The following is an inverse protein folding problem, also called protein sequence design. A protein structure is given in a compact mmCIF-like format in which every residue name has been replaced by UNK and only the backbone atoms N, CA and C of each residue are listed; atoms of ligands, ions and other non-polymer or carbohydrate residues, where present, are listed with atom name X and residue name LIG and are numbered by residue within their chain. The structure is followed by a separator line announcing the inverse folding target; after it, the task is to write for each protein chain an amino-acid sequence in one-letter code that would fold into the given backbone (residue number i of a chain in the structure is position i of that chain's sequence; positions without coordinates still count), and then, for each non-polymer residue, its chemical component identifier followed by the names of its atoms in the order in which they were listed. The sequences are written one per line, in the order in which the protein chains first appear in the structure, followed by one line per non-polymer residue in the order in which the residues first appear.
data_IF_731750678597
#
_entry.id   IF_731750678597
#
_cell.length_a   1.000
_cell.length_b   1.000
_cell.length_c   1.000
_cell.angle_alpha   90.00
_cell.angle_beta   90.00
_cell.angle_gamma   90.00
#
_symmetry.space_group_name_H-M   'P 1'
#
loop_
_entity.id
_entity.type
_entity.pdbx_description
1 polymer ?
#
# COMPACT_ATOMS: atom_id res chain seq x y z
N UNK A 1 5.73 9.42 20.32
CA UNK A 1 6.34 9.51 19.07
C UNK A 1 5.47 8.71 17.85
N UNK A 2 4.73 9.04 16.89
CA UNK A 2 4.66 8.23 15.17
C UNK A 2 5.87 8.81 15.06
N UNK A 3 6.41 8.04 14.59
CA UNK A 3 7.08 7.92 13.27
C UNK A 3 6.95 8.64 12.00
N UNK A 4 7.85 9.52 11.71
CA UNK A 4 7.76 10.11 10.82
C UNK A 4 7.66 9.26 9.09
N UNK A 5 6.38 9.01 8.24
CA UNK A 5 6.57 8.18 7.28
C UNK A 5 7.82 8.26 6.43
N UNK A 6 8.29 7.35 5.86
CA UNK A 6 9.33 7.26 5.38
C UNK A 6 9.03 7.81 3.96
N UNK A 7 9.69 9.05 3.21
CA UNK A 7 8.80 9.47 2.10
C UNK A 7 10.15 10.38 1.26
N UNK A 8 11.67 10.31 1.99
CA UNK A 8 12.19 10.82 0.29
C UNK A 8 11.99 9.58 -0.13
N UNK A 9 12.15 10.11 -1.48
CA UNK A 9 12.08 9.54 -2.94
C UNK A 9 13.48 8.55 -2.82
N UNK A 10 14.84 8.46 -2.46
CA UNK A 10 15.59 7.44 -2.32
C UNK A 10 15.24 6.33 -1.30
N UNK A 11 14.52 6.73 -0.32
CA UNK A 11 14.22 5.87 0.80
C UNK A 11 13.48 4.84 -0.27
N UNK A 12 11.93 5.54 -0.58
CA UNK A 12 10.89 5.05 -1.61
C UNK A 12 11.76 3.37 -2.35
N UNK A 13 12.42 3.86 -3.49
CA UNK A 13 13.42 3.38 -4.48
C UNK A 13 13.89 2.05 -3.77
N UNK A 14 14.87 2.53 -2.73
CA UNK A 14 15.92 1.50 -2.03
C UNK A 14 15.06 0.52 -1.09
N UNK A 15 14.09 0.53 -0.54
CA UNK A 15 13.08 0.11 -0.37
C UNK A 15 12.70 -1.22 -0.84
N UNK A 16 12.13 -0.68 -2.13
CA UNK A 16 11.25 -1.09 -3.03
C UNK A 16 12.33 -2.31 -3.51
N UNK A 17 13.54 -2.31 -3.83
CA UNK A 17 14.32 -2.93 -4.55
C UNK A 17 15.00 -3.89 -3.64
N UNK A 18 14.98 -3.30 -1.89
CA UNK A 18 15.33 -4.35 -1.04
C UNK A 18 14.23 -5.44 -0.82
N UNK A 19 12.83 -5.04 -0.91
CA UNK A 19 11.76 -5.45 -1.14
C UNK A 19 12.05 -6.83 -1.87
N UNK A 20 12.27 -6.53 -3.40
CA UNK A 20 12.15 -7.72 -4.29
C UNK A 20 13.23 -8.27 -4.40
N UNK A 21 14.39 -8.30 -3.99
CA UNK A 21 15.41 -8.88 -3.47
C UNK A 21 15.22 -9.65 -2.11
N UNK A 22 14.72 -9.38 -1.50
CA UNK A 22 14.14 -9.89 -0.22
C UNK A 22 13.19 -11.28 -0.52
N UNK A 23 12.28 -11.03 -0.94
CA UNK A 23 11.00 -11.98 -1.26
C UNK A 23 11.88 -12.89 -2.62
N UNK A 24 12.54 -12.19 -2.79
CA UNK A 24 13.07 -13.61 -4.85
C UNK A 24 14.35 -14.03 -3.18
N UNK A 25 15.53 -14.26 -2.43
CA UNK A 25 15.86 -14.55 -2.05
C UNK A 25 15.13 -15.63 -1.06
N UNK A 26 13.78 -15.18 -0.60
CA UNK A 26 13.02 -15.84 0.07
C UNK A 26 12.76 -17.39 -0.73
N UNK A 27 12.36 -16.81 -1.89
CA UNK A 27 11.49 -17.83 -2.74
C UNK A 27 12.05 -18.66 -3.63
N UNK A 28 13.88 -18.72 -3.44
CA UNK A 28 14.56 -19.36 -3.83
C UNK A 28 15.54 -19.89 -2.88
N UNK A 29 15.56 -19.43 -1.81
CA UNK A 29 16.38 -20.08 -0.37
C UNK A 29 16.09 -21.46 -0.07
N UNK A 30 16.20 -22.22 1.03
CA UNK A 30 15.89 -23.56 1.39
C UNK A 30 14.73 -22.99 1.93
N UNK A 31 14.09 -22.29 2.96
CA UNK A 31 13.10 -22.01 3.55
C UNK A 31 11.67 -21.42 2.87
N UNK A 32 11.89 -21.02 1.35
CA UNK A 32 11.50 -20.89 0.16
C UNK A 32 10.87 -22.11 -0.16
N UNK A 33 11.60 -23.11 -0.50
CA UNK A 33 11.54 -24.16 -1.37
C UNK A 33 11.10 -25.30 -0.21
N UNK A 34 11.33 -25.61 0.80
CA UNK A 34 11.16 -26.70 1.63
C UNK A 34 10.49 -25.93 2.88
N UNK A 35 9.49 -27.16 3.23
CA UNK A 35 9.21 -26.40 5.15
C UNK A 35 7.74 -26.30 5.03
N UNK A 36 7.43 -25.58 6.44
CA UNK A 36 6.26 -25.18 6.63
C UNK A 36 5.70 -24.21 5.68
N UNK A 37 6.66 -23.20 5.32
CA UNK A 37 6.87 -21.99 4.68
C UNK A 37 7.33 -21.61 3.29
N UNK A 38 7.13 -23.22 2.56
CA UNK A 38 7.30 -23.15 1.72
C UNK A 38 6.37 -22.04 0.41
N UNK A 39 7.20 -21.93 -0.73
CA UNK A 39 6.16 -21.21 -1.41
C UNK A 39 6.03 -22.14 -2.69
N UNK A 40 4.13 -22.50 -3.38
CA UNK A 40 3.96 -22.53 -4.74
C UNK A 40 4.84 -22.51 -5.60
N UNK A 41 4.92 -23.59 -6.81
CA UNK A 41 5.92 -22.98 -8.12
C UNK A 41 5.26 -21.66 -8.56
N UNK A 42 4.12 -21.47 -8.99
CA UNK A 42 3.18 -20.32 -9.21
C UNK A 42 3.77 -19.12 -8.80
N UNK A 43 3.50 -19.15 -7.34
CA UNK A 43 4.26 -18.01 -6.57
C UNK A 43 5.31 -17.99 -6.87
N UNK A 44 6.89 -18.80 -6.49
CA UNK A 44 7.91 -18.28 -7.43
C UNK A 44 8.20 -18.19 -8.59
N UNK A 45 7.29 -18.33 -9.25
CA UNK A 45 7.66 -17.93 -11.21
C UNK A 45 7.26 -16.71 -10.95
N UNK A 46 5.91 -16.17 -10.16
CA UNK A 46 5.11 -15.01 -10.79
C UNK A 46 6.92 -13.98 -9.48
N UNK A 47 7.39 -13.88 -9.08
CA UNK A 47 8.17 -13.39 -8.00
C UNK A 47 9.50 -13.18 -8.83
N UNK A 48 9.92 -14.29 -9.64
CA UNK A 48 11.16 -14.19 -10.93
C UNK A 48 10.25 -13.08 -12.09
N UNK A 49 9.13 -13.06 -12.43
CA UNK A 49 8.95 -12.64 -13.70
C UNK A 49 9.73 -10.89 -13.29
N UNK A 50 9.96 -10.69 -14.02
CA UNK A 50 11.00 -9.10 -14.47
C UNK A 50 9.96 -8.69 -15.56
N UNK A 51 8.96 -8.74 -16.24
CA UNK A 51 8.18 -8.02 -16.60
C UNK A 51 7.68 -7.12 -15.88
N UNK A 52 8.13 -5.93 -16.44
CA UNK A 52 7.10 -4.71 -15.75
C UNK A 52 6.26 -3.98 -16.06
N UNK A 53 5.45 -4.67 -17.47
CA UNK A 53 4.88 -4.29 -17.83
C UNK A 53 3.14 -4.73 -17.66
N UNK A 54 3.34 -5.40 -16.89
CA UNK A 54 1.68 -6.38 -16.29
C UNK A 54 1.63 -5.26 -14.84
N UNK A 55 2.56 -4.33 -14.77
CA UNK A 55 2.55 -3.61 -13.29
C UNK A 55 2.31 -4.22 -12.07
N UNK A 56 2.71 -5.62 -12.02
CA UNK A 56 2.65 -6.54 -10.52
C UNK A 56 3.04 -6.02 -9.24
N UNK A 57 2.14 -5.79 -8.30
CA UNK A 57 2.60 -5.35 -6.75
C UNK A 57 3.61 -5.58 -6.22
N UNK A 58 4.10 -7.13 -6.93
CA UNK A 58 5.56 -7.61 -6.49
C UNK A 58 7.11 -6.51 -6.35
N UNK A 59 6.16 -6.24 -8.20
CA UNK A 59 7.84 -5.97 -9.30
C UNK A 59 8.41 -4.38 -8.55
N UNK A 60 9.54 -4.17 -8.13
CA UNK A 60 9.89 -2.93 -7.62
C UNK A 60 10.06 -1.79 -8.87
N UNK A 61 10.11 -2.06 -9.63
CA UNK A 61 10.65 -1.18 -11.00
C UNK A 61 9.10 -0.82 -11.55
N UNK A 62 7.81 -1.67 -11.34
CA UNK A 62 6.78 -1.47 -11.90
C UNK A 62 6.18 -0.25 -10.43
N UNK A 63 6.24 -0.73 -9.17
CA UNK A 63 6.00 0.36 -8.56
C UNK A 63 6.42 1.73 -8.30
N UNK A 64 7.93 1.41 -8.54
CA UNK A 64 9.18 2.82 -8.87
C UNK A 64 8.16 3.52 -10.10
N UNK A 65 8.05 3.54 -11.29
CA UNK A 65 7.80 3.94 -12.06
C UNK A 65 6.05 4.26 -12.56
N UNK A 66 5.14 3.51 -11.29
CA UNK A 66 4.17 3.81 -11.09
C UNK A 66 3.90 4.79 -10.07
N UNK A 67 4.60 5.07 -9.35
CA UNK A 67 4.52 6.20 -8.13
C UNK A 67 5.24 7.37 -8.99
N UNK A 68 6.24 7.55 -9.79
CA UNK A 68 6.90 8.65 -10.89
C UNK A 68 6.11 9.17 -11.61
N UNK A 69 5.21 8.10 -11.93
CA UNK A 69 3.76 8.87 -12.86
C UNK A 69 3.01 9.40 -12.25
N UNK A 70 2.58 8.65 -11.24
CA UNK A 70 1.13 9.62 -9.79
C UNK A 70 1.74 10.96 -9.81
N UNK A 71 2.78 11.15 -9.35
CA UNK A 71 3.58 12.42 -9.07
C UNK A 71 3.52 13.15 -9.64
N UNK A 72 3.47 13.27 -11.38
CA UNK A 72 3.96 13.86 -12.13
C UNK A 72 2.16 14.22 -12.52
N UNK A 73 1.30 14.12 -12.75
CA UNK A 73 0.06 13.47 -13.31
C UNK A 73 -0.09 14.57 -11.98
N UNK A 74 -0.21 13.99 -10.82
CA UNK A 74 -1.27 14.89 -9.66
C UNK A 74 -0.20 16.08 -9.14
N UNK A 75 1.30 16.39 -9.99
CA UNK A 75 1.65 17.84 -9.75
C UNK A 75 0.96 18.43 -10.45
N UNK A 76 0.37 17.88 -12.12
CA UNK A 76 -0.33 19.04 -12.67
C UNK A 76 -1.51 19.21 -12.68
N UNK A 77 -2.27 18.59 -11.81
CA UNK A 77 -3.84 18.67 -11.70
C UNK A 77 -4.22 18.67 -9.99
N UNK A 78 -3.76 18.31 -9.41
CA UNK A 78 -4.06 18.75 -7.78
C UNK A 78 -3.37 19.59 -7.08
N UNK A 79 -2.21 20.07 -7.84
CA UNK A 79 -1.34 21.08 -7.17
C UNK A 79 -1.64 22.10 -7.60
N UNK A 80 -2.39 23.17 -8.37
CA UNK A 80 -3.08 24.06 -9.11
C UNK A 80 -4.04 24.61 -8.10
N UNK A 81 -4.97 23.31 -7.32
CA UNK A 81 -6.04 23.21 -6.25
C UNK A 81 -5.73 22.90 -5.17
N UNK A 82 -3.99 23.77 -4.68
CA UNK A 82 -3.81 23.40 -3.51
C UNK A 82 -4.37 24.93 -2.60
N UNK A 83 -4.59 26.27 -3.04
CA UNK A 83 -5.58 26.58 -2.40
C UNK A 83 -6.36 26.29 -1.54
N UNK A 84 -7.02 25.16 -1.99
CA UNK A 84 -8.29 24.16 -0.95
C UNK A 84 -7.04 23.14 -0.31
N UNK A 85 -6.93 23.05 0.81
CA UNK A 85 -6.00 21.64 1.33
C UNK A 85 -6.78 20.44 0.35
N UNK A 86 -5.68 19.03 -0.13
CA UNK A 86 -6.01 17.89 0.05
C UNK A 86 -5.62 17.04 1.13
N UNK A 87 -6.23 16.15 1.48
CA UNK A 87 -6.10 15.11 2.42
C UNK A 87 -6.07 13.74 2.22
N UNK A 88 -4.95 13.51 3.23
CA UNK A 88 -4.63 11.78 2.81
C UNK A 88 -5.40 11.07 4.07
N UNK A 89 -6.01 10.23 3.25
CA UNK A 89 -7.16 9.36 4.24
C UNK A 89 -6.84 8.31 4.29
N UNK A 90 -6.71 7.33 5.08
CA UNK A 90 -6.75 6.14 5.58
C UNK A 90 -8.23 5.39 5.90
N UNK A 91 -8.39 4.34 5.27
CA UNK A 91 -9.82 3.37 5.74
C UNK A 91 -9.55 2.01 5.99
N UNK A 92 -9.77 1.99 7.14
CA UNK A 92 -9.30 0.37 7.74
C UNK A 92 -10.10 0.11 8.81
N UNK A 93 -11.11 0.01 8.02
CA UNK A 93 -12.59 -1.04 9.23
C UNK A 93 -12.13 -2.27 8.97
N UNK A 94 -12.62 -2.44 10.60
CA UNK A 94 -11.54 -4.23 11.47
C UNK A 94 -12.83 -5.36 10.13
N UNK A 95 -13.78 -5.40 9.21
CA UNK A 95 -14.42 -5.83 8.64
C UNK A 95 -13.73 -6.55 7.41
N UNK A 96 -13.03 -5.65 7.18
CA UNK A 96 -11.26 -6.04 6.35
C UNK A 96 -10.42 -6.62 6.78
N UNK A 97 -10.11 -7.46 7.78
CA UNK A 97 -9.18 -8.02 8.52
C UNK A 97 -9.79 -9.49 8.75
N UNK A 98 -8.35 -9.85 7.71
CA UNK A 98 -8.47 -11.45 7.68
C UNK A 98 -7.33 -12.35 7.98
N UNK A 99 -7.53 -13.54 8.48
CA UNK A 99 -6.38 -14.69 8.88
C UNK A 99 -5.12 -14.13 7.89
N UNK A 100 -4.21 -14.95 8.13
CA UNK A 100 -3.04 -14.82 6.93
C UNK A 100 -3.25 -15.82 5.99
N UNK A 101 -4.14 -16.94 6.44
CA UNK A 101 -4.49 -17.81 5.36
C UNK A 101 -5.18 -17.32 4.39
N UNK A 102 -6.50 -16.48 4.69
CA UNK A 102 -7.66 -16.40 3.81
C UNK A 102 -6.99 -14.60 2.88
N UNK A 103 -6.05 -14.57 3.57
CA UNK A 103 -5.37 -13.29 2.55
C UNK A 103 -4.89 -13.45 0.91
N UNK A 104 -4.65 -14.67 0.88
CA UNK A 104 -3.89 -15.43 -0.07
C UNK A 104 -5.46 -15.48 -1.34
N UNK A 105 -6.40 -15.68 -0.56
CA UNK A 105 -7.46 -15.70 -1.64
C UNK A 105 -8.88 -14.67 -1.73
N UNK A 106 -8.01 -13.32 -0.86
CA UNK A 106 -8.61 -11.98 -0.77
C UNK A 106 -9.38 -11.19 -1.73
N UNK A 107 -10.47 -11.19 -1.74
CA UNK A 107 -11.47 -10.36 -2.87
C UNK A 107 -11.03 -9.10 -2.48
N UNK A 108 -10.17 -8.33 -2.70
CA UNK A 108 -9.91 -6.68 -2.69
C UNK A 108 -11.20 -6.08 -3.28
N UNK A 109 -12.02 -7.15 -4.14
CA UNK A 109 -12.99 -5.65 -5.26
C UNK A 109 -14.11 -5.36 -3.73
N UNK A 110 -14.14 -5.87 -2.84
CA UNK A 110 -15.27 -5.94 -1.73
C UNK A 110 -14.35 -4.32 -0.81
N UNK A 111 -13.64 -4.33 -0.50
CA UNK A 111 -13.06 -3.23 -0.10
C UNK A 111 -13.17 -2.42 -0.69
N UNK A 112 -13.15 -2.16 -2.29
CA UNK A 112 -12.73 -1.02 -3.62
C UNK A 112 -14.36 -1.35 -3.48
N UNK A 113 -14.97 -1.41 -3.74
CA UNK A 113 -16.55 -1.23 -3.64
C UNK A 113 -17.13 -0.67 -2.29
N UNK A 114 -17.08 -0.91 -1.24
CA UNK A 114 -17.07 -0.25 0.26
C UNK A 114 -16.41 1.52 0.11
N UNK A 115 -15.36 1.39 -0.44
CA UNK A 115 -14.63 2.87 -0.49
C UNK A 115 -14.99 3.48 -1.20
N UNK A 116 -15.36 3.02 -2.61
CA UNK A 116 -16.63 3.72 -3.59
C UNK A 116 -17.59 4.40 -3.15
N UNK A 117 -18.45 3.51 -2.22
CA UNK A 117 -19.69 4.19 -1.87
C UNK A 117 -19.60 4.88 -0.72
N UNK A 118 -18.54 4.86 0.24
CA UNK A 118 -18.09 5.75 1.57
C UNK A 118 -17.62 7.17 0.62
N UNK A 119 -16.57 7.35 -0.76
CA UNK A 119 -16.15 8.56 -1.18
C UNK A 119 -17.05 8.82 -2.38
N UNK A 120 -18.26 8.16 -2.52
CA UNK A 120 -19.19 8.74 -3.59
C UNK A 120 -19.36 10.36 -3.67
N UNK A 121 -19.22 11.00 -4.16
CA UNK A 121 -18.95 12.49 -4.86
C UNK A 121 -18.11 13.01 -4.90
N UNK A 122 -17.12 12.57 -3.89
CA UNK A 122 -15.34 12.95 -3.87
C UNK A 122 -14.59 13.15 -5.30
N UNK A 123 -13.34 13.87 -5.53
CA UNK A 123 -12.16 13.56 -5.74
C UNK A 123 -11.16 12.98 -5.47
N UNK A 124 -11.06 11.97 -6.03
CA UNK A 124 -9.70 11.28 -4.75
C UNK A 124 -9.15 10.00 -5.94
N UNK A 125 -7.98 9.76 -5.60
CA UNK A 125 -7.23 8.58 -6.16
C UNK A 125 -6.61 8.25 -5.15
N UNK A 126 -6.55 6.63 -4.78
CA UNK A 126 -6.38 6.44 -3.79
C UNK A 126 -5.75 4.57 -4.30
N UNK A 127 -5.35 3.48 -3.00
CA UNK A 127 -4.80 1.82 -3.73
C UNK A 127 -5.48 1.14 -2.33
N UNK A 128 -5.62 0.24 -2.36
CA UNK A 128 -5.75 -1.26 -1.60
C UNK A 128 -4.57 -1.25 -0.60
N UNK A 129 -4.21 -1.20 0.47
CA UNK A 129 -2.64 -1.32 1.03
C UNK A 129 -3.12 -2.93 1.86
N UNK A 130 -2.19 -3.44 2.13
CA UNK A 130 -1.87 -4.44 2.75
C UNK A 130 -1.21 -4.72 4.09
N UNK A 131 -1.96 -4.43 5.44
CA UNK A 131 -0.85 -4.78 6.83
C UNK A 131 -0.57 -5.77 7.13
N UNK A 132 0.29 -6.56 7.69
CA UNK A 132 0.26 -7.87 8.41
C UNK A 132 0.58 -7.34 9.77
N UNK A 133 -0.11 -8.21 10.55
CA UNK A 133 -0.20 -8.02 11.99
C UNK A 133 0.12 -9.43 12.29
N UNK A 134 0.99 -9.15 14.02
CA UNK A 134 0.87 -10.07 14.94
C UNK A 134 0.86 -9.65 16.25
N UNK A 135 0.47 -10.73 16.89
CA UNK A 135 -0.22 -10.40 18.60
C UNK A 135 -1.31 -9.47 18.47
N UNK A 136 -2.65 -9.53 18.09
CA UNK A 136 -3.46 -8.58 17.73
C UNK A 136 -3.94 -8.50 18.96
N UNK A 137 -4.99 -7.87 19.47
CA UNK A 137 -6.05 -8.00 20.87
C UNK A 137 -7.20 -9.73 20.27
N UNK A 138 -6.69 -9.70 19.15
CA UNK A 138 -8.20 -10.94 18.60
C UNK A 138 -7.29 -12.31 19.41
N UNK A 139 -5.74 -12.30 19.45
CA UNK A 139 -5.52 -13.77 19.56
C UNK A 139 -3.90 -12.94 19.10
N UNK A 140 -2.85 -14.70 19.27
CA UNK A 140 -1.94 -14.62 18.60
C UNK A 140 -1.82 -14.93 17.41
N UNK A 141 -3.32 -15.42 16.73
CA UNK A 141 -2.83 -15.29 14.86
C UNK A 141 -2.50 -14.03 14.47
N UNK A 142 -1.86 -14.47 13.23
CA UNK A 142 -1.59 -13.51 12.72
C UNK A 142 -2.80 -13.44 11.51
N UNK A 143 -2.51 -11.83 11.36
CA UNK A 143 -4.08 -11.22 10.49
C UNK A 143 -3.26 -10.08 9.80
N UNK A 144 -3.99 -9.83 8.08
CA UNK A 144 -3.74 -8.94 7.51
C UNK A 144 -4.96 -8.30 7.39
N UNK A 145 -4.57 -6.89 7.64
CA UNK A 145 -5.30 -5.29 7.65
C UNK A 145 -5.37 -5.00 6.70
N UNK A 146 -6.48 -5.31 5.44
CA UNK A 146 -6.95 -4.57 4.01
C UNK A 146 -7.53 -3.45 4.70
N UNK A 147 -6.56 -2.09 3.67
CA UNK A 147 -7.06 -0.75 4.22
C UNK A 147 -6.76 -0.08 2.77
N UNK A 148 -7.42 1.06 2.87
CA UNK A 148 -7.04 1.98 1.76
C UNK A 148 -6.20 3.41 2.04
N UNK A 149 -5.21 3.83 1.46
CA UNK A 149 -5.06 4.99 1.40
C UNK A 149 -5.59 5.86 0.33
N UNK A 150 -5.84 7.02 0.43
CA UNK A 150 -6.59 7.66 -0.95
C UNK A 150 -5.69 9.48 -0.26
N UNK A 151 -5.43 9.83 -1.43
CA UNK A 151 -5.85 11.20 -1.50
C UNK A 151 -6.93 12.07 -1.86
N UNK A 152 -7.80 12.77 -1.32
CA UNK A 152 -9.12 13.60 -1.25
C UNK A 152 -8.56 14.72 -1.80
N UNK A 153 -9.40 15.21 -2.83
CA UNK A 153 -9.22 16.87 -3.25
C UNK A 153 -10.80 17.29 -3.32
N UNK A 154 -10.28 18.68 -3.62
CA UNK A 154 -11.51 19.72 -3.72
C UNK A 154 -12.67 19.59 -2.78
N UNK A 155 -12.52 19.26 -1.67
CA UNK A 155 -12.99 18.98 -0.47
C UNK A 155 -12.92 19.61 0.35
N UNK A 156 -14.25 20.22 1.38
CA UNK A 156 -13.70 20.78 2.61
C UNK A 156 -13.28 20.31 3.51
N UNK A 157 -12.89 20.79 5.02
CA UNK A 157 -12.58 20.53 5.97
C UNK A 157 -13.82 20.00 6.58
N UNK A 158 -14.68 20.39 6.17
CA UNK A 158 -16.52 19.80 7.37
C UNK A 158 -16.96 18.45 6.63
N UNK A 159 -16.77 18.33 5.16
CA UNK A 159 -16.96 17.41 4.83
C UNK A 159 -16.24 16.73 4.86
N UNK A 160 -15.04 16.46 4.76
CA UNK A 160 -13.77 15.23 5.09
C UNK A 160 -14.27 15.36 7.11
N UNK A 161 -14.42 16.15 7.78
CA UNK A 161 -14.53 15.36 9.22
C UNK A 161 -16.01 14.82 9.40
N UNK A 162 -17.14 15.10 8.40
CA UNK A 162 -18.52 14.79 8.31
C UNK A 162 -17.89 12.89 8.20
N UNK A 163 -17.53 12.66 6.77
CA UNK A 163 -17.15 11.46 6.67
C UNK A 163 -16.72 10.57 7.49
N UNK A 164 -15.27 11.17 7.90
CA UNK A 164 -14.35 10.82 9.32
C UNK A 164 -15.57 9.97 10.08
N UNK A 165 -16.44 10.78 10.51
CA UNK A 165 -17.27 10.35 11.84
C UNK A 165 -18.41 9.57 11.51
N UNK A 166 -18.78 9.75 10.19
CA UNK A 166 -19.90 9.04 9.90
C UNK A 166 -19.28 7.43 9.70
N UNK A 167 -18.42 7.21 9.51
CA UNK A 167 -17.50 6.22 8.87
C UNK A 167 -17.10 5.26 10.56
N UNK A 168 -16.80 6.07 11.83
CA UNK A 168 -16.22 5.93 12.90
C UNK A 168 -17.06 5.27 13.72
N UNK A 169 -18.32 6.03 13.51
CA UNK A 169 -19.48 5.79 14.31
C UNK A 169 -20.42 3.91 13.64
N UNK A 170 -19.83 3.85 12.27
CA UNK A 170 -20.32 2.67 12.17
C UNK A 170 -19.11 1.44 12.28
N UNK A 171 -17.75 1.67 12.19
CA UNK A 171 -16.37 0.83 12.00
C UNK A 171 -16.11 1.10 12.60
N UNK A 172 -15.70 -0.14 13.70
CA UNK A 172 -14.42 0.00 14.47
C UNK A 172 -12.89 -0.37 13.86
N UNK A 173 -11.98 -0.06 14.19
CA UNK A 173 -10.91 -0.62 13.69
C UNK A 173 -9.99 -1.80 14.49
N UNK A 174 -9.29 -2.62 13.91
CA UNK A 174 -8.53 -3.39 14.35
C UNK A 174 -8.18 -3.37 15.78
N UNK A 175 -7.43 -2.07 15.98
CA UNK A 175 -6.97 -1.61 17.42
C UNK A 175 -7.89 -0.45 17.95
N UNK A 176 -8.24 -1.15 19.24
CA UNK A 176 -9.40 -0.52 20.36
C UNK A 176 -9.17 0.83 20.27
N UNK A 177 -8.02 1.21 20.36
CA UNK A 177 -7.72 2.62 20.36
C UNK A 177 -7.60 3.94 19.10
N UNK A 178 -8.26 2.94 18.08
CA UNK A 178 -7.82 4.04 16.37
C UNK A 178 -8.95 3.65 16.09
N UNK A 179 -9.38 5.00 15.10
CA UNK A 179 -10.22 4.81 14.21
C UNK A 179 -10.25 4.47 12.88
N UNK A 180 -11.20 4.07 12.66
CA UNK A 180 -11.75 2.96 11.29
C UNK A 180 -11.73 4.29 10.34
N UNK A 181 -11.44 5.31 10.21
CA UNK A 181 -11.19 6.47 8.93
C UNK A 181 -10.35 7.53 10.14
N UNK A 182 -9.20 8.18 9.62
CA UNK A 182 -8.49 9.30 9.87
C UNK A 182 -8.41 9.87 8.44
N UNK A 183 -8.09 11.11 8.51
CA UNK A 183 -7.65 11.98 7.48
C UNK A 183 -5.73 13.19 8.09
N UNK A 184 -5.46 13.38 6.96
CA UNK A 184 -4.37 14.41 7.06
C UNK A 184 -4.31 15.34 6.31
N UNK A 185 -4.27 16.81 7.04
CA UNK A 185 -4.41 17.85 5.96
C UNK A 185 -3.00 18.05 4.92
N UNK A 186 -3.03 18.25 3.75
CA UNK A 186 -2.09 18.45 2.87
C UNK A 186 -2.26 20.12 2.19
N UNK A 187 -1.99 21.03 2.70
CA UNK A 187 -1.82 22.19 1.90
C UNK A 187 -0.23 22.60 1.06
N UNK A 188 0.47 21.55 0.99
CA UNK A 188 1.46 21.72 0.37
C UNK A 188 1.90 20.65 -0.05
N UNK A 189 2.14 20.82 -1.39
CA UNK A 189 2.55 19.67 -2.40
C UNK A 189 3.83 19.03 -2.11
N UNK A 190 4.42 19.68 -1.36
CA UNK A 190 5.36 18.51 -0.49
C UNK A 190 5.08 17.73 0.54
N UNK A 191 4.27 18.14 1.10
CA UNK A 191 3.36 17.03 2.11
C UNK A 191 2.39 16.24 0.97
N UNK A 192 1.60 16.56 0.30
CA UNK A 192 0.98 16.01 -1.13
C UNK A 192 2.16 14.75 -1.80
N UNK A 193 3.16 14.83 -2.19
CA UNK A 193 4.08 14.39 -2.92
C UNK A 193 4.65 13.10 -1.80
N UNK A 194 4.97 13.28 -0.59
CA UNK A 194 4.78 12.77 0.47
C UNK A 194 3.94 11.56 0.30
N UNK A 195 2.92 12.11 0.93
CA UNK A 195 1.73 11.07 1.05
C UNK A 195 1.94 10.28 -0.08
N UNK A 196 1.68 10.48 -1.34
CA UNK A 196 1.41 9.57 -2.58
C UNK A 196 2.57 8.67 -2.43
N UNK A 197 4.00 8.93 -2.26
CA UNK A 197 5.00 8.36 -2.04
C UNK A 197 4.85 6.85 -0.76
N UNK A 198 4.14 7.57 0.25
CA UNK A 198 3.94 6.55 1.38
C UNK A 198 2.49 5.57 0.70
N UNK A 199 1.64 6.20 0.24
CA UNK A 199 0.46 5.16 -0.35
C UNK A 199 0.46 4.18 -1.66
N UNK A 200 1.90 4.35 -1.93
CA UNK A 200 2.06 3.58 -3.33
C UNK A 200 3.23 2.89 -3.02
N UNK A 201 3.54 2.81 -1.51
CA UNK A 201 4.72 1.63 -0.77
C UNK A 201 3.93 0.51 -1.03
N UNK A 202 4.83 -0.79 -1.29
CA UNK A 202 4.49 -2.37 -1.13
C UNK A 202 4.47 -2.59 0.42
N UNK A 203 3.62 -3.76 0.72
CA UNK A 203 3.69 -3.55 2.20
C UNK A 203 4.93 -4.49 2.40
N UNK A 204 6.03 -3.09 3.25
CA UNK A 204 7.31 -3.49 3.46
C UNK A 204 8.04 -4.09 4.95
N UNK A 205 6.47 -4.02 6.07
CA UNK A 205 6.95 -4.57 6.98
C UNK A 205 5.44 -5.16 7.67
N UNK A 206 6.21 -5.79 8.86
CA UNK A 206 4.82 -6.58 9.35
C UNK A 206 4.83 -5.36 11.20
N UNK A 207 3.00 -5.47 11.34
CA UNK A 207 3.13 -4.87 12.27
C UNK A 207 2.77 -5.40 13.84
N UNK A 208 3.76 -5.22 15.05
CA UNK A 208 3.15 -6.03 16.28
C UNK A 208 2.97 -5.21 16.97
N UNK A 209 2.09 -6.04 17.56
CA UNK A 209 1.25 -4.84 18.59
C UNK A 209 1.73 -5.40 20.07
N UNK A 210 1.13 -4.51 21.24
CA UNK A 210 1.56 -4.36 22.52
C UNK A 210 0.69 -3.90 23.16
N UNK A 211 0.35 -4.63 24.41
CA UNK A 211 -0.75 -3.76 25.14
C UNK A 211 0.30 -2.89 26.04
N UNK A 212 -0.37 -1.43 25.74
CA UNK A 212 -0.07 -0.58 26.98
C UNK A 212 -0.42 -0.78 28.54
N UNK A 213 0.67 -1.04 29.23
CA UNK A 213 0.36 -1.46 30.61
C UNK A 213 0.34 0.25 31.70
N UNK A 214 0.09 0.36 32.80
CA UNK A 214 -0.15 1.09 33.74
C UNK A 214 1.08 1.08 34.57
N UNK A 215 1.22 1.76 35.79
CA UNK A 215 2.32 1.51 36.38
C UNK A 215 2.77 0.47 37.08
N UNK A 216 1.47 -0.30 37.43
CA UNK A 216 0.95 -1.86 37.87
C UNK A 216 1.33 -2.90 36.90
N UNK A 217 1.71 -2.50 35.64
CA UNK A 217 2.07 -3.36 35.03
C UNK A 217 0.78 -4.54 34.74
N UNK A 218 -0.22 -3.62 34.71
CA UNK A 218 -2.09 -4.03 34.80
C UNK A 218 -1.97 -3.54 32.73
N UNK A 219 -3.05 -4.70 31.86
CA UNK A 219 -3.10 -3.89 30.43
C UNK A 219 -4.16 -2.82 31.07
N UNK A 220 -3.98 -1.78 30.15
CA UNK A 220 -4.78 -0.26 30.21
C UNK A 220 -6.04 -0.38 29.32
N UNK A 221 -5.90 -1.52 28.33
CA UNK A 221 -6.91 -1.69 27.40
C UNK A 221 -6.49 -1.01 26.02
N UNK A 222 -5.48 -0.18 25.69
CA UNK A 222 -4.67 0.57 24.74
C UNK A 222 -3.84 -0.25 24.34
N UNK A 223 -2.94 -0.21 23.28
CA UNK A 223 -2.40 -0.91 22.63
C UNK A 223 -1.36 -0.05 21.11
N UNK A 224 -0.28 -0.39 22.14
CA UNK A 224 1.21 0.33 21.00
C UNK A 224 1.40 -1.03 19.89
N UNK A 225 1.95 0.10 18.65
CA UNK A 225 2.50 -1.10 17.56
C UNK A 225 3.58 -0.25 17.11
N UNK A 226 4.28 -1.63 16.67
CA UNK A 226 5.71 -1.40 16.07
C UNK A 226 5.59 -2.06 14.79
N UNK A 227 6.18 -1.57 14.13
CA UNK A 227 7.15 -1.66 12.85
C UNK A 227 8.26 -2.57 12.98
N UNK A 228 7.99 -3.74 12.01
CA UNK A 228 9.48 -4.79 12.42
C UNK A 228 9.61 -5.30 10.79
N UNK A 229 10.89 -6.00 10.28
CA UNK A 229 10.89 -6.57 9.04
C UNK A 229 10.11 -8.11 9.20
N UNK A 230 9.73 -8.14 7.90
CA UNK A 230 8.95 -9.68 8.03
C UNK A 230 9.74 -10.89 8.50
N UNK A 231 9.37 -11.76 9.31
CA UNK A 231 9.92 -12.80 9.75
C UNK A 231 9.29 -13.98 8.71
N UNK A 232 10.39 -15.40 8.26
CA UNK A 232 10.04 -16.22 7.37
C UNK A 232 8.84 -15.91 6.77
N UNK A 233 7.85 -16.28 7.77
CA UNK A 233 6.04 -16.90 7.83
C UNK A 233 5.44 -15.82 7.21
N UNK A 234 5.99 -14.81 7.66
CA UNK A 234 5.58 -12.98 7.66
C UNK A 234 5.35 -12.81 5.60
N UNK A 235 6.99 -13.30 5.69
CA UNK A 235 7.33 -13.10 4.57
C UNK A 235 6.81 -14.14 3.14
N UNK A 236 6.58 -15.28 3.83
CA UNK A 236 5.69 -16.21 2.68
C UNK A 236 4.22 -15.60 2.57
N UNK A 237 3.61 -15.14 3.53
CA UNK A 237 2.44 -15.08 3.50
C UNK A 237 2.18 -13.53 2.61
N UNK A 238 2.84 -12.44 2.63
CA UNK A 238 3.29 -11.17 2.10
C UNK A 238 3.55 -11.88 0.30
N UNK A 239 4.22 -12.72 -0.36
CA UNK A 239 4.60 -13.17 -1.50
C UNK A 239 3.12 -14.07 -1.94
N UNK A 240 2.55 -14.67 -0.94
CA UNK A 240 1.39 -15.56 -1.80
C UNK A 240 0.03 -14.62 -2.26
N UNK A 241 -0.13 -13.57 -1.40
CA UNK A 241 -0.97 -12.59 -1.25
C UNK A 241 -0.60 -11.39 -2.35
N UNK A 242 0.15 -10.63 -2.70
CA UNK A 242 0.40 -10.20 -3.43
C UNK A 242 0.95 -10.60 -5.01
N UNK A 243 1.23 -11.99 -5.14
CA UNK A 243 2.11 -12.32 -5.90
C UNK A 243 1.42 -12.20 -7.24
N UNK A 244 -0.09 -12.64 -7.13
CA UNK A 244 -1.45 -12.47 -8.27
C UNK A 244 -1.86 -10.64 -8.41
N UNK A 245 -1.61 -9.42 -7.65
CA UNK A 245 -1.90 -8.23 -7.86
C UNK A 245 -1.16 -7.74 -8.78
N UNK A 246 -1.49 -6.89 -9.93
CA UNK A 246 -1.40 -5.88 -10.45
C UNK A 246 -1.28 -4.24 -9.45
N UNK A 247 -0.67 -3.70 -9.67
CA UNK A 247 -0.92 -1.97 -8.98
C UNK A 247 -2.29 -1.30 -9.34
N UNK A 248 -2.24 -1.27 -10.86
CA UNK A 248 -3.45 -0.45 -11.07
C UNK A 248 -4.98 -1.01 -10.79
N UNK A 249 -4.99 -2.26 -10.78
CA UNK A 249 -6.07 -3.33 -9.94
C UNK A 249 -6.59 -2.88 -8.90
N UNK A 250 -5.21 -2.24 -8.31
CA UNK A 250 -5.49 -2.46 -6.35
C UNK A 250 -6.13 -0.51 -6.19
N UNK A 251 -5.91 0.27 -7.28
CA UNK A 251 -6.48 1.51 -7.06
C UNK A 251 -7.77 1.39 -7.12
N UNK A 252 -8.40 2.39 -6.42
CA UNK A 252 -9.50 3.54 -6.49
C UNK A 252 -9.36 4.62 -6.36
N UNK A 253 -10.36 4.86 -7.35
CA UNK A 253 -10.74 6.55 -7.98
C UNK A 253 -11.96 7.09 -7.98
N UNK A 254 -12.17 7.95 -7.64
CA UNK A 254 -13.50 8.72 -7.87
C UNK A 254 -13.37 10.07 -8.67
N UNK A 255 -14.65 10.53 -9.76
CA UNK A 255 -14.43 11.60 -10.35
C UNK A 255 -12.98 11.69 -11.21
N UNK A 256 -12.51 13.02 -11.31
CA UNK A 256 -10.99 13.38 -11.92
C UNK A 256 -10.33 12.14 -11.31
N UNK A 257 -10.11 11.72 -10.24
CA UNK A 257 -9.43 10.58 -9.97
C UNK A 257 -9.53 9.12 -10.58
N UNK A 258 -10.01 9.23 -11.68
CA UNK A 258 -10.51 7.98 -12.66
C UNK A 258 -9.67 8.28 -13.63
N UNK A 259 -9.67 9.72 -14.19
CA UNK A 259 -8.68 9.55 -15.17
C UNK A 259 -7.30 9.61 -15.08
N UNK A 260 -7.00 9.92 -13.98
CA UNK A 260 -5.74 10.53 -13.30
C UNK A 260 -4.61 8.87 -13.27
N UNK A 261 -6.21 8.04 -12.90
CA UNK A 261 -5.50 6.46 -12.78
C UNK A 261 -4.86 6.24 -14.18
N UNK A 262 -5.72 6.01 -15.22
CA UNK A 262 -5.60 5.95 -16.57
C UNK A 262 -4.60 6.22 -17.01
N UNK A 263 -4.13 7.47 -16.80
CA UNK A 263 -3.09 8.53 -17.64
C UNK A 263 -2.11 7.60 -16.39
N UNK A 264 -1.73 7.51 -14.81
CA UNK A 264 -0.86 7.16 -14.75
C UNK A 264 -0.69 5.44 -15.21
N UNK A 265 -1.47 4.93 -15.31
CA UNK A 265 -0.59 3.20 -15.33
C UNK A 265 -0.46 3.77 -17.18
N UNK A 266 -1.13 3.69 -17.96
CA UNK A 266 -0.62 4.39 -19.37
C UNK A 266 0.82 4.76 -19.35
N UNK A 267 1.12 5.98 -18.63
CA UNK A 267 2.73 6.83 -18.39
C UNK A 267 3.34 5.46 -17.78
N UNK A 268 2.83 4.88 -16.93
CA UNK A 268 4.27 3.87 -16.27
C UNK A 268 4.43 2.86 -17.63
N UNK A 269 3.66 2.38 -18.14
CA UNK A 269 3.83 1.27 -19.01
C UNK A 269 4.72 1.85 -20.23
N UNK A 270 4.20 2.91 -20.84
CA UNK A 270 5.44 3.63 -21.68
C UNK A 270 6.71 3.65 -21.24
N UNK A 271 6.54 4.25 -20.08
CA UNK A 271 7.72 4.76 -19.21
C UNK A 271 8.64 3.16 -19.20
N UNK A 272 7.96 2.25 -19.17
CA UNK A 272 8.87 1.46 -18.99
C UNK A 272 9.37 0.53 -19.93
N UNK A 273 8.83 0.47 -21.30
CA UNK A 273 8.72 -0.15 -22.86
C UNK A 273 9.77 1.18 -23.20
N UNK A 274 9.79 2.30 -22.92
CA UNK A 274 10.81 3.40 -23.70
C UNK A 274 12.11 2.76 -23.04
N UNK A 275 12.59 2.82 -21.59
CA UNK A 275 13.62 2.20 -21.05
C UNK A 275 14.42 1.27 -21.59
N UNK A 276 13.26 -0.08 -21.35
CA UNK A 276 13.93 -1.28 -22.44
C UNK A 276 14.49 -1.19 -23.55
N UNK A 277 13.35 -0.46 -24.58
CA UNK A 277 14.09 -0.39 -25.71
C UNK A 277 15.56 0.75 -25.82
N UNK A 278 15.56 1.74 -24.94
CA UNK A 278 17.04 2.16 -24.80
C UNK A 278 17.75 1.18 -24.53
N UNK A 279 17.68 0.55 -23.30
CA UNK A 279 18.67 -1.16 -22.98
C UNK A 279 18.91 -1.84 -24.04
N UNK A 280 18.26 -1.97 -24.46
CA UNK A 280 18.22 -3.20 -26.14
C UNK A 280 19.02 -2.01 -26.89
N UNK A 281 18.90 -1.31 -26.95
CA UNK A 281 19.91 -0.71 -28.04
C UNK A 281 21.43 -0.29 -27.78
N UNK A 282 21.33 0.08 -26.06
CA UNK A 282 22.59 0.07 -25.73
C UNK A 282 23.07 -1.27 -25.86
N UNK A 283 22.83 -2.45 -25.70
CA UNK A 283 23.30 -3.34 -25.83
C UNK A 283 23.65 -4.06 -26.92
N UNK A 284 22.85 -3.81 -27.92
CA UNK A 284 22.99 -4.15 -29.62
C UNK A 284 24.64 -3.31 -29.76
N UNK A 285 24.69 -1.96 -29.43
CA UNK A 285 25.95 -0.75 -29.84
C UNK A 285 27.55 -1.66 -29.31
N UNK A 286 26.88 -2.38 -27.86
CA UNK A 286 28.37 -2.84 -26.91
C UNK A 286 28.50 -3.62 -27.90
N UNK A 287 27.58 -4.96 -28.58
CA UNK A 287 28.23 -6.28 -28.88
C UNK A 287 28.79 -5.96 -30.11
N UNK A 288 28.47 -5.31 -31.57
CA UNK A 288 28.88 -4.81 -32.69
C UNK A 288 29.90 -3.69 -32.40
#
# INVERSE_FOLDING_TARGET
MASKPIVKWNTFVSAHQQFNERAHRYAYGKRGREGPFALSEAVRESLQDRSSLSLKATNARARIEFCRAARRIMRRIVKPTLDRPAYFLTLSPINFVTSAAEAETYDWSMLQKWAEEQLKGFCYFGIVDAAPYANTPRGREKVVSWHIHAIVWNASRDEMQALKDSINKRHQSLLPNRDAAHFRVRSSWKGLRQSLTYMLKAPLKTYRVYPIKDSNKRPTGEYRQKKDWHRSGEAAAVCRFMHGAEIDKLCVAGLEGREILKDVAARSVATIREQDATRVRALIRAVG
#
